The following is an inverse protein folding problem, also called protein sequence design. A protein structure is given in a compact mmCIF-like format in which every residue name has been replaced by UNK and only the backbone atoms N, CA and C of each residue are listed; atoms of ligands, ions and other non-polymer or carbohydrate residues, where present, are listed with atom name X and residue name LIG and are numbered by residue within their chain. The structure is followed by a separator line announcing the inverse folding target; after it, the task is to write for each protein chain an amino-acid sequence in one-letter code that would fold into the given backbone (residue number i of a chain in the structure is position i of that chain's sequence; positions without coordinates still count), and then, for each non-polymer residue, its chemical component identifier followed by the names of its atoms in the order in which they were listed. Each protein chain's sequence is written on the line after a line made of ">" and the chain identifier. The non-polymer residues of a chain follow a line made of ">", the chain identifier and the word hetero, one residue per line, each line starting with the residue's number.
data_IF_050218901499
#
_entry.id   IF_050218901499
#
_cell.length_a   1.000
_cell.length_b   1.000
_cell.length_c   1.000
_cell.angle_alpha   90.00
_cell.angle_beta   90.00
_cell.angle_gamma   90.00
#
_symmetry.space_group_name_H-M   'P 1'
#
loop_
_entity.id
_entity.type
_entity.pdbx_description
1 polymer ?
#
# COMPACT_ATOMS: atom_id res chain seq x y z
N UNK A 1 -75.52 3.54 -39.10
CA UNK A 1 -76.56 3.52 -38.18
C UNK A 1 -75.72 3.26 -36.80
N UNK A 2 -76.43 4.10 -35.71
CA UNK A 2 -76.52 3.58 -34.50
C UNK A 2 -75.54 2.64 -33.79
N UNK A 3 -75.16 3.17 -32.39
CA UNK A 3 -75.98 3.55 -31.25
C UNK A 3 -74.66 3.60 -30.09
N UNK A 4 -74.88 4.60 -29.44
CA UNK A 4 -74.24 5.05 -28.16
C UNK A 4 -74.90 4.11 -27.03
N UNK A 5 -73.92 3.39 -25.73
CA UNK A 5 -74.20 3.88 -24.82
C UNK A 5 -73.69 3.12 -23.74
N UNK A 6 -73.51 4.22 -22.57
CA UNK A 6 -72.48 4.23 -20.78
C UNK A 6 -73.36 2.58 -20.33
N UNK A 7 -72.24 1.95 -19.67
CA UNK A 7 -72.96 1.68 -18.27
C UNK A 7 -71.44 1.48 -17.53
N UNK A 8 -71.67 2.46 -16.24
CA UNK A 8 -70.37 2.56 -15.10
C UNK A 8 -70.65 1.86 -14.10
N UNK A 9 -70.16 0.43 -14.04
CA UNK A 9 -70.29 -0.18 -12.62
C UNK A 9 -68.81 -0.36 -12.50
N UNK A 10 -67.93 0.08 -11.03
CA UNK A 10 -68.20 0.44 -10.06
C UNK A 10 -68.03 -1.06 -9.36
N UNK A 11 -66.48 -1.26 -9.20
CA UNK A 11 -66.32 -1.97 -7.71
C UNK A 11 -64.59 -1.63 -7.97
N UNK A 12 -64.29 -1.44 -6.77
CA UNK A 12 -63.23 -1.50 -6.04
C UNK A 12 -62.95 -2.68 -5.46
N UNK A 13 -62.33 -3.63 -6.23
CA UNK A 13 -61.65 -4.68 -5.33
C UNK A 13 -59.75 -4.53 -5.53
N UNK A 14 -59.46 -4.57 -4.16
CA UNK A 14 -58.01 -4.27 -4.03
C UNK A 14 -57.35 -5.62 -3.83
N UNK A 15 -56.22 -5.67 -4.26
CA UNK A 15 -54.88 -6.26 -3.67
C UNK A 15 -54.64 -7.64 -4.29
N UNK A 16 -53.54 -7.67 -5.42
CA UNK A 16 -52.37 -8.37 -5.64
C UNK A 16 -51.59 -7.50 -6.53
N UNK A 17 -50.63 -6.62 -5.50
CA UNK A 17 -49.68 -6.17 -6.17
C UNK A 17 -48.55 -7.71 -6.72
N UNK A 18 -48.44 -8.44 -7.99
CA UNK A 18 -47.25 -9.56 -7.90
C UNK A 18 -46.30 -8.20 -9.03
N UNK A 19 -44.97 -8.49 -8.23
CA UNK A 19 -43.68 -8.73 -8.76
C UNK A 19 -43.13 -7.40 -8.43
N UNK A 20 -42.96 -6.84 -7.28
CA UNK A 20 -41.48 -6.19 -6.69
C UNK A 20 -40.17 -7.36 -6.88
N UNK A 21 -39.83 -7.20 -8.08
CA UNK A 21 -37.93 -7.77 -7.85
C UNK A 21 -37.34 -7.00 -6.95
N UNK A 22 -37.12 -7.63 -5.57
CA UNK A 22 -36.12 -7.34 -4.80
C UNK A 22 -35.21 -7.93 -5.36
N UNK A 23 -34.55 -7.22 -5.75
CA UNK A 23 -32.94 -7.42 -6.23
C UNK A 23 -32.51 -7.02 -4.90
N UNK A 24 -32.30 -7.97 -4.10
CA UNK A 24 -31.30 -7.93 -2.75
C UNK A 24 -29.94 -7.91 -3.23
N UNK A 25 -29.53 -7.19 -3.75
CA UNK A 25 -27.77 -7.29 -4.17
C UNK A 25 -27.08 -7.08 -3.32
N UNK A 26 -26.52 -8.39 -2.70
CA UNK A 26 -26.25 -8.61 -1.76
C UNK A 26 -24.92 -7.87 -2.22
N UNK A 27 -24.89 -6.38 -1.13
CA UNK A 27 -23.79 -5.46 -1.59
C UNK A 27 -22.22 -6.49 -1.26
N UNK A 28 -21.26 -6.71 -2.79
CA UNK A 28 -20.34 -7.04 -2.67
C UNK A 28 -19.37 -7.04 -1.37
N UNK A 29 -19.01 -7.73 -0.70
CA UNK A 29 -18.03 -7.63 0.41
C UNK A 29 -16.53 -7.01 0.05
N UNK A 30 -16.06 -7.10 -0.89
CA UNK A 30 -15.20 -6.27 -1.46
C UNK A 30 -15.50 -4.77 -1.89
N UNK A 31 -15.98 -4.42 -0.83
CA UNK A 31 -15.52 -2.59 -1.50
C UNK A 31 -13.80 -2.30 -1.26
N UNK A 32 -13.07 -2.31 -2.45
CA UNK A 32 -11.61 -1.80 -2.66
C UNK A 32 -11.66 -0.56 -1.63
N UNK A 33 -11.60 -1.06 -0.46
CA UNK A 33 -11.00 0.08 0.46
C UNK A 33 -10.02 1.10 -0.20
N UNK A 34 -10.88 2.54 -0.14
CA UNK A 34 -10.25 3.82 -0.59
C UNK A 34 -8.88 4.29 0.01
N UNK A 35 -7.36 4.50 -0.83
CA UNK A 35 -5.99 4.05 -0.05
C UNK A 35 -6.31 5.43 1.06
N UNK A 36 -6.08 5.23 2.00
CA UNK A 36 -5.66 6.08 2.79
C UNK A 36 -4.96 7.43 2.40
N UNK A 37 -5.15 8.71 2.95
CA UNK A 37 -4.66 9.84 2.55
C UNK A 37 -3.59 9.92 3.23
N UNK A 38 -2.18 9.94 3.14
CA UNK A 38 -1.57 10.19 3.96
C UNK A 38 -0.61 11.63 4.93
N UNK A 39 -0.82 11.65 6.10
CA UNK A 39 -0.17 12.86 6.49
C UNK A 39 1.25 12.51 7.08
N UNK A 40 2.30 12.98 5.85
CA UNK A 40 3.68 12.94 6.19
C UNK A 40 4.41 14.16 7.16
N UNK A 41 4.60 13.85 8.28
CA UNK A 41 5.35 14.36 9.82
C UNK A 41 6.55 15.14 9.13
N UNK A 42 7.48 14.65 8.14
CA UNK A 42 8.62 15.04 7.72
C UNK A 42 8.71 16.37 6.76
N UNK A 43 9.60 17.49 7.11
CA UNK A 43 9.88 18.59 6.17
C UNK A 43 10.62 18.21 4.78
N UNK A 44 11.72 17.04 5.26
CA UNK A 44 12.59 16.89 4.29
C UNK A 44 12.92 15.43 4.37
N UNK A 45 13.12 14.57 3.34
CA UNK A 45 13.68 13.54 3.32
C UNK A 45 15.07 13.11 3.79
N UNK A 46 15.33 12.82 5.31
CA UNK A 46 16.56 12.70 6.04
C UNK A 46 16.67 11.15 6.73
N UNK A 47 17.85 11.29 7.28
CA UNK A 47 18.36 9.89 8.14
C UNK A 47 17.23 9.58 9.66
N UNK A 48 16.60 10.68 9.61
CA UNK A 48 15.64 10.21 10.84
C UNK A 48 14.80 9.21 10.16
N UNK A 49 14.41 9.13 8.70
CA UNK A 49 13.56 8.29 8.57
C UNK A 49 13.76 6.60 8.61
N UNK A 50 15.30 6.71 8.31
CA UNK A 50 15.74 5.31 8.95
C UNK A 50 16.32 5.03 10.62
N UNK A 51 16.09 5.62 11.43
CA UNK A 51 16.26 5.77 12.68
C UNK A 51 15.84 4.77 13.27
N UNK A 52 16.22 4.14 14.51
CA UNK A 52 15.61 2.87 15.36
C UNK A 52 15.74 1.63 14.25
N UNK A 53 15.85 1.58 13.02
CA UNK A 53 15.71 0.69 12.12
C UNK A 53 17.65 -0.78 12.05
N UNK A 54 17.05 -1.99 12.17
CA UNK A 54 18.46 -2.75 12.83
C UNK A 54 18.90 -3.10 11.29
N UNK A 55 20.02 -2.32 11.41
CA UNK A 55 20.74 -2.35 9.87
C UNK A 55 22.33 -2.80 10.53
N UNK A 56 22.83 -3.43 9.28
CA UNK A 56 24.77 -3.15 9.32
C UNK A 56 25.02 -2.25 8.81
N UNK A 57 26.52 -2.41 8.86
CA UNK A 57 27.61 -1.28 8.35
C UNK A 57 27.27 -0.94 6.88
N UNK A 58 27.43 0.45 6.90
CA UNK A 58 27.22 1.35 5.67
C UNK A 58 27.99 0.95 4.37
N UNK A 59 27.81 1.21 3.12
CA UNK A 59 28.90 1.33 1.81
C UNK A 59 28.12 2.69 1.14
N UNK A 60 29.06 3.09 0.69
CA UNK A 60 28.72 4.39 0.11
C UNK A 60 29.10 3.90 -1.49
N UNK A 61 28.00 4.59 -2.15
CA UNK A 61 28.06 4.17 -3.89
C UNK A 61 27.05 5.27 -4.78
N UNK A 62 26.78 4.95 -5.92
CA UNK A 62 25.73 5.72 -6.65
C UNK A 62 24.79 4.70 -7.53
N UNK A 63 23.43 5.49 -7.55
CA UNK A 63 22.82 4.93 -8.56
C UNK A 63 22.81 4.85 -9.84
N UNK A 64 22.35 4.10 -10.71
CA UNK A 64 22.84 4.18 -12.14
C UNK A 64 22.54 5.56 -12.90
N UNK A 65 22.03 6.17 -12.46
CA UNK A 65 21.83 7.57 -12.68
C UNK A 65 22.84 8.49 -12.13
N UNK A 66 23.78 7.86 -11.42
CA UNK A 66 24.99 8.86 -11.07
C UNK A 66 24.72 9.20 -9.58
N UNK A 67 23.78 9.44 -8.45
CA UNK A 67 23.44 10.36 -7.84
C UNK A 67 23.96 9.15 -6.51
N UNK A 68 24.52 10.14 -5.18
CA UNK A 68 24.72 9.66 -4.41
C UNK A 68 24.13 8.76 -3.61
N UNK A 69 24.57 7.51 -3.04
CA UNK A 69 23.68 6.72 -2.45
C UNK A 69 24.78 5.97 -1.16
N UNK A 70 23.78 5.90 -0.17
CA UNK A 70 24.44 4.95 1.27
C UNK A 70 23.68 4.37 1.19
N UNK A 71 24.07 2.83 1.35
CA UNK A 71 23.49 1.66 1.44
C UNK A 71 23.40 0.98 2.51
N UNK A 72 22.43 -0.16 3.50
CA UNK A 72 22.63 0.03 4.92
C UNK A 72 22.10 -1.59 4.56
N UNK A 73 23.18 -2.53 4.92
CA UNK A 73 22.20 -4.49 4.87
C UNK A 73 20.97 -4.52 5.94
N UNK A 74 20.41 -5.23 5.41
CA UNK A 74 19.14 -5.70 6.67
C UNK A 74 19.85 -6.56 7.86
N UNK A 75 19.93 -6.09 9.35
CA UNK A 75 20.25 -7.78 9.68
C UNK A 75 19.43 -8.62 10.33
N UNK A 76 20.22 -9.65 9.88
CA UNK A 76 19.30 -11.15 10.17
C UNK A 76 18.92 -11.65 8.66
N UNK A 77 19.51 -10.57 7.67
CA UNK A 77 18.98 -11.48 6.35
C UNK A 77 19.75 -11.21 5.36
N UNK A 78 20.10 -12.07 4.46
CA UNK A 78 21.30 -11.75 3.48
C UNK A 78 21.21 -10.66 2.86
N UNK A 79 22.01 -10.32 2.17
CA UNK A 79 22.50 -8.73 1.29
C UNK A 79 21.90 -8.22 0.30
N UNK A 80 21.53 -8.73 -0.32
CA UNK A 80 20.61 -8.46 -1.28
C UNK A 80 19.31 -7.31 -0.30
N UNK A 81 19.05 -7.67 0.78
CA UNK A 81 18.19 -7.00 1.59
C UNK A 81 18.40 -6.30 2.27
N UNK A 82 18.31 -4.71 1.42
CA UNK A 82 19.02 -3.48 1.50
C UNK A 82 17.97 -2.38 1.91
N UNK A 83 18.23 -1.18 2.59
CA UNK A 83 17.77 0.01 2.53
C UNK A 83 18.67 1.17 2.02
N UNK A 84 18.49 1.98 1.05
CA UNK A 84 19.41 2.89 0.35
C UNK A 84 19.11 4.16 1.03
N UNK A 85 19.87 5.33 0.93
CA UNK A 85 19.48 6.64 1.23
C UNK A 85 19.93 7.44 -0.30
N UNK A 86 19.61 7.98 -0.85
CA UNK A 86 19.51 8.48 -2.46
C UNK A 86 19.72 9.81 -2.31
N UNK A 87 20.77 11.12 -2.33
CA UNK A 87 21.01 12.16 -2.37
C UNK A 87 21.92 12.46 -1.96
N UNK A 88 22.24 14.06 -2.45
CA UNK A 88 23.62 14.51 -1.92
C UNK A 88 23.64 15.25 -0.77
N UNK A 89 22.99 15.45 -0.27
CA UNK A 89 22.58 16.07 1.63
C UNK A 89 21.69 15.09 2.39
N UNK A 90 22.47 14.42 3.15
CA UNK A 90 21.79 13.76 4.59
C UNK A 90 20.60 14.52 4.63
N UNK A 91 20.16 15.63 4.95
CA UNK A 91 19.56 16.67 5.84
C UNK A 91 18.55 16.83 4.62
N UNK A 92 18.48 16.63 3.29
CA UNK A 92 17.88 16.44 2.34
C UNK A 92 17.72 15.90 0.89
N UNK A 93 17.46 14.29 1.31
CA UNK A 93 17.45 13.25 0.47
C UNK A 93 16.86 13.29 -0.57
N UNK A 94 16.82 12.85 -1.37
CA UNK A 94 15.82 12.64 -2.61
C UNK A 94 15.20 11.40 -2.52
N UNK A 95 15.19 10.62 -2.32
CA UNK A 95 14.08 9.54 -1.73
C UNK A 95 15.23 8.16 -0.75
N UNK A 96 14.56 7.39 0.58
CA UNK A 96 14.69 6.62 1.30
C UNK A 96 13.71 5.07 0.23
N UNK A 97 15.44 4.34 -0.33
CA UNK A 97 14.52 3.06 -1.07
C UNK A 97 14.93 1.76 -0.39
N UNK A 98 14.66 0.84 -0.70
CA UNK A 98 15.15 -0.44 -0.78
C UNK A 98 14.65 -1.96 -1.13
N UNK A 99 14.85 -2.91 -0.86
CA UNK A 99 14.46 -3.68 -0.91
C UNK A 99 14.18 -5.02 0.73
N UNK A 100 13.28 -5.94 0.65
CA UNK A 100 13.44 -6.57 1.86
C UNK A 100 12.54 -7.75 1.51
N UNK A 101 13.12 -9.19 1.16
CA UNK A 101 12.21 -10.61 1.09
C UNK A 101 12.88 -11.29 2.06
N UNK A 102 11.78 -11.86 2.90
CA UNK A 102 11.90 -12.91 3.95
C UNK A 102 11.72 -14.34 3.15
N UNK A 103 12.54 -15.36 3.43
CA UNK A 103 12.63 -16.47 2.95
C UNK A 103 11.88 -17.56 3.73
N UNK A 104 11.28 -18.42 3.16
CA UNK A 104 10.62 -19.70 3.84
C UNK A 104 11.48 -20.73 4.39
N UNK A 105 11.85 -21.36 4.85
CA UNK A 105 12.70 -23.60 5.11
C UNK A 105 12.83 -23.66 3.56
N UNK A 106 12.42 -22.99 2.55
CA UNK A 106 12.86 -23.50 0.88
C UNK A 106 13.40 -22.87 0.06
N UNK A 107 14.01 -21.72 1.15
CA UNK A 107 14.41 -20.55 0.60
C UNK A 107 13.97 -19.83 -0.61
N UNK A 108 12.59 -19.63 -0.47
CA UNK A 108 11.77 -19.52 -1.55
C UNK A 108 10.95 -17.69 -0.99
N UNK A 109 10.45 -16.82 -1.40
CA UNK A 109 9.75 -15.58 -1.39
C UNK A 109 8.53 -15.73 -0.34
N UNK A 110 8.78 -15.64 0.78
CA UNK A 110 7.46 -15.53 1.97
C UNK A 110 6.73 -14.22 2.10
N UNK A 111 7.08 -13.62 1.57
CA UNK A 111 6.23 -12.18 1.73
C UNK A 111 6.62 -11.83 2.82
N UNK A 112 5.98 -10.49 3.57
CA UNK A 112 5.86 -10.16 5.30
C UNK A 112 4.87 -10.17 5.78
N UNK A 113 5.40 -11.47 6.27
CA UNK A 113 4.40 -12.14 7.64
C UNK A 113 4.59 -10.97 8.89
N UNK A 114 3.31 -10.95 9.32
CA UNK A 114 3.06 -9.98 10.83
C UNK A 114 4.31 -9.76 11.97
N UNK A 115 5.03 -9.18 11.86
CA UNK A 115 6.03 -9.16 12.98
C UNK A 115 7.08 -9.94 12.84
N UNK A 116 7.44 -9.99 11.52
CA UNK A 116 8.42 -10.90 10.26
C UNK A 116 9.73 -9.15 10.36
N UNK A 117 11.05 -9.46 10.03
CA UNK A 117 12.06 -8.50 9.90
C UNK A 117 11.36 -7.82 9.47
N UNK A 118 10.52 -8.06 7.80
CA UNK A 118 10.36 -7.09 6.56
C UNK A 118 9.11 -6.03 6.73
N UNK A 119 8.27 -6.91 7.55
CA UNK A 119 7.18 -6.57 8.13
C UNK A 119 7.59 -5.10 9.13
N UNK A 120 7.76 -5.82 9.98
CA UNK A 120 8.36 -4.42 11.28
C UNK A 120 9.52 -3.43 11.09
N UNK A 121 10.51 -3.82 10.22
CA UNK A 121 11.16 -2.70 9.53
C UNK A 121 10.52 -1.87 8.72
N UNK A 122 9.49 -2.04 7.84
CA UNK A 122 9.32 -0.92 6.96
C UNK A 122 7.90 -0.60 7.67
N UNK A 123 7.24 -1.18 8.95
CA UNK A 123 6.78 -0.74 9.76
C UNK A 123 7.22 0.95 11.14
N UNK A 124 8.43 0.36 10.89
CA UNK A 124 9.21 0.99 11.58
C UNK A 124 9.57 2.66 10.75
N UNK A 125 9.85 1.96 9.50
CA UNK A 125 10.28 3.41 8.67
C UNK A 125 8.93 4.05 8.45
N UNK A 126 7.93 3.57 7.92
CA UNK A 126 6.59 4.71 7.86
C UNK A 126 6.01 5.34 8.99
N UNK A 127 6.29 4.74 10.46
CA UNK A 127 6.05 5.40 11.60
C UNK A 127 7.26 6.46 12.02
N UNK A 128 8.16 6.16 11.53
CA UNK A 128 9.51 7.79 11.45
C UNK A 128 8.63 8.73 10.25
N UNK A 129 8.45 8.80 8.92
CA UNK A 129 8.02 9.13 8.24
C UNK A 129 6.35 9.90 8.43
N UNK A 130 5.41 9.25 9.17
CA UNK A 130 3.95 9.66 8.60
C UNK A 130 3.29 9.56 10.33
N UNK A 131 2.24 9.93 10.06
CA UNK A 131 1.61 10.60 11.38
C UNK A 131 0.74 8.60 11.84
N UNK A 132 -0.22 8.12 11.17
CA UNK A 132 -1.00 7.81 10.97
C UNK A 132 0.05 5.54 10.48
N UNK A 133 1.49 5.80 11.08
CA UNK A 133 2.34 4.80 10.09
C UNK A 133 1.65 3.43 10.33
N UNK A 134 0.90 2.77 11.57
CA UNK A 134 0.17 1.94 11.11
C UNK A 134 -0.49 1.36 10.43
N UNK A 135 -1.70 2.12 10.02
CA UNK A 135 -2.60 2.39 8.86
C UNK A 135 -2.29 2.50 7.51
N UNK A 136 -1.22 3.09 7.24
CA UNK A 136 -0.39 3.19 6.17
C UNK A 136 0.60 1.78 5.48
N UNK A 137 1.39 1.08 6.55
CA UNK A 137 1.68 -0.61 6.50
C UNK A 137 0.80 -1.21 6.01
N UNK A 138 -0.61 -1.29 7.39
CA UNK A 138 -1.43 -2.27 6.86
C UNK A 138 -2.15 -2.44 5.26
N UNK A 139 -2.30 -0.89 4.80
CA UNK A 139 -2.65 -0.77 3.29
C UNK A 139 -1.81 -1.10 2.06
N UNK A 140 -0.62 -0.54 2.77
CA UNK A 140 0.36 -0.69 1.54
C UNK A 140 0.98 -2.23 1.54
N UNK A 141 0.74 -2.82 2.36
CA UNK A 141 1.70 -4.50 2.52
C UNK A 141 0.58 -5.40 2.13
N UNK A 142 -0.64 -5.11 2.42
CA UNK A 142 -2.17 -6.34 1.94
C UNK A 142 -2.18 -5.87 0.51
N UNK A 143 -2.47 -4.46 -0.22
CA UNK A 143 -2.36 -3.86 -1.22
C UNK A 143 -1.31 -4.76 -2.49
N UNK A 144 -0.07 -4.56 -1.89
CA UNK A 144 1.09 -4.76 -2.60
C UNK A 144 1.34 -6.50 -2.44
N UNK A 145 0.47 -7.58 -2.16
CA UNK A 145 0.15 -8.84 -1.68
C UNK A 145 0.76 -9.60 -0.93
N UNK A 146 1.99 -8.41 -0.25
CA UNK A 146 2.89 -9.29 0.37
C UNK A 146 2.84 -9.76 2.15
N UNK A 147 1.13 -9.57 2.54
CA UNK A 147 0.63 -9.96 3.29
C UNK A 147 -1.06 -10.56 2.83
N UNK A 148 -1.64 -11.80 3.05
CA UNK A 148 -0.96 -12.75 2.43
C UNK A 148 -0.32 -13.14 1.27
N UNK A 149 0.93 -13.87 1.67
CA UNK A 149 1.77 -13.73 0.30
C UNK A 149 1.01 -14.52 -0.57
N UNK A 150 1.37 -14.31 -1.82
CA UNK A 150 1.32 -15.65 -2.81
C UNK A 150 2.18 -15.91 -4.02
N UNK A 151 3.09 -16.61 -4.36
CA UNK A 151 3.95 -16.77 -5.04
C UNK A 151 3.24 -16.50 -6.40
N UNK A 152 3.78 -15.44 -7.57
CA UNK A 152 2.99 -15.20 -8.98
C UNK A 152 2.59 -14.21 -8.91
N UNK A 153 1.96 -13.93 -7.83
CA UNK A 153 0.38 -13.01 -7.38
C UNK A 153 1.61 -11.51 -7.54
N UNK A 154 1.49 -10.88 -8.56
CA UNK A 154 1.94 -9.17 -8.71
C UNK A 154 1.00 -8.54 -7.94
N UNK A 155 1.93 -7.22 -7.40
CA UNK A 155 0.67 -6.47 -6.32
C UNK A 155 1.78 -5.08 -6.11
N UNK A 156 1.04 -3.86 -6.05
CA UNK A 156 1.71 -2.81 -6.27
C UNK A 156 0.96 -2.08 -5.47
N UNK A 157 1.26 -1.40 -4.24
CA UNK A 157 0.51 -0.14 -3.79
C UNK A 157 1.68 0.82 -3.42
N UNK A 158 0.30 1.80 -3.29
CA UNK A 158 0.97 3.68 -3.32
C UNK A 158 0.21 4.44 -2.33
N UNK A 159 0.51 5.19 -1.99
CA UNK A 159 -0.05 6.41 -0.73
C UNK A 159 0.99 7.62 -1.39
N UNK A 160 0.16 8.78 -1.74
CA UNK A 160 0.75 9.53 -1.66
C UNK A 160 0.16 11.42 -0.94
N UNK A 161 0.86 12.39 -1.06
CA UNK A 161 0.55 13.52 -0.69
C UNK A 161 0.91 14.46 -1.92
N UNK A 162 0.86 16.52 -1.60
CA UNK A 162 1.40 17.18 -2.43
C UNK A 162 2.73 17.07 -2.88
N UNK A 163 3.45 16.09 -1.51
CA UNK A 163 5.04 16.21 -1.35
C UNK A 163 6.01 15.29 -1.55
N UNK A 164 4.92 14.00 -1.54
CA UNK A 164 5.96 13.02 -0.97
C UNK A 164 4.62 11.20 -2.02
N UNK A 165 5.52 10.18 -2.24
CA UNK A 165 4.75 9.45 -2.45
C UNK A 165 5.97 8.23 -1.78
N UNK A 166 4.91 7.12 -0.94
CA UNK A 166 5.35 5.88 -0.35
C UNK A 166 4.74 5.15 -1.03
N UNK A 167 5.52 3.87 -1.92
CA UNK A 167 4.99 3.26 -2.24
C UNK A 167 6.33 1.56 -2.40
N UNK A 168 5.01 0.49 -2.56
CA UNK A 168 5.49 -0.47 -2.55
C UNK A 168 5.44 -1.88 -3.21
N UNK A 169 5.95 -2.90 -3.55
CA UNK A 169 5.49 -4.14 -4.64
C UNK A 169 5.43 -5.26 -3.71
N UNK A 170 5.24 -6.42 -4.81
CA UNK A 170 4.85 -7.88 -4.41
C UNK A 170 6.49 -8.74 -4.37
N UNK A 171 7.13 -7.93 -4.69
CA UNK A 171 8.95 -8.48 -4.49
C UNK A 171 9.54 -8.00 -3.85
N UNK A 172 8.65 -7.15 -2.62
CA UNK A 172 9.06 -6.36 -1.38
C UNK A 172 10.40 -5.25 -1.71
N UNK A 173 10.48 -4.86 -3.13
CA UNK A 173 10.82 -3.19 -3.48
C UNK A 173 10.10 -2.24 -2.74
N UNK A 174 10.27 -0.74 -1.83
CA UNK A 174 9.85 0.06 -1.15
C UNK A 174 10.38 1.10 -1.53
N UNK A 175 9.64 2.78 -1.88
CA UNK A 175 10.28 3.77 -2.01
C UNK A 175 9.69 5.02 -1.20
N UNK A 176 10.32 5.74 -0.79
CA UNK A 176 9.92 7.24 0.31
C UNK A 176 10.60 8.27 -0.59
N UNK A 177 10.14 9.00 -1.60
CA UNK A 177 10.41 9.94 -1.98
C UNK A 177 9.01 11.12 -2.49
N UNK A 178 10.31 11.99 -2.99
CA UNK A 178 9.95 13.23 -3.40
C UNK A 178 8.22 12.87 -4.29
N UNK A 179 7.61 13.54 -4.54
CA UNK A 179 6.60 13.62 -5.94
C UNK A 179 7.46 14.19 -7.05
N UNK A 180 7.71 15.07 -6.88
CA UNK A 180 7.99 15.98 -7.99
C UNK A 180 9.81 15.38 -8.63
N UNK A 181 10.35 14.59 -8.51
CA UNK A 181 11.74 14.45 -8.87
C UNK A 181 12.36 13.57 -10.13
#
# INVERSE_FOLDING_TARGET
>A
MLKTSFAVLGGCLLLAACGKSENTAEQPQNAVQSAPKPVFKVKYIDNTAIAGLDLGQSSEGKTNDGKKQISYPIKGLPEQNVIRLIGKHPGDLEAVSGKCMETDDKDSPAGWAENGVCHTLFAKLVGNIAEDGGKLTDYLVSHAALQPYQAGKSGYAAVQNGRYVLEIDSEGAFYFRRRHY
#
